data_IF_534688165253
#
_entry.id   IF_534688165253
#
_cell.length_a   1.000
_cell.length_b   1.000
_cell.length_c   1.000
_cell.angle_alpha   90.00
_cell.angle_beta   90.00
_cell.angle_gamma   90.00
#
_symmetry.space_group_name_H-M   'P 1'
#
loop_
_entity.id
_entity.type
_entity.pdbx_description
1 polymer ?
#
# COMPACT_ATOMS: atom_id res chain seq x y z
N UNK A 1 -21.81 -0.46 12.19
CA UNK A 1 -22.08 -1.49 13.27
C UNK A 1 -22.65 -2.81 12.86
N UNK A 2 -22.82 -3.91 13.26
CA UNK A 2 -23.57 -5.61 12.89
C UNK A 2 -24.88 -5.02 13.91
N UNK A 3 -26.05 -5.86 13.33
CA UNK A 3 -27.43 -6.25 14.14
C UNK A 3 -26.77 -6.46 15.88
N UNK A 4 -25.59 -7.86 15.43
CA UNK A 4 -25.56 -8.03 16.87
C UNK A 4 -24.69 -7.01 18.10
N UNK A 5 -23.69 -6.25 17.05
CA UNK A 5 -23.22 -5.07 18.27
C UNK A 5 -24.29 -4.03 18.70
N UNK A 6 -24.97 -3.49 17.85
CA UNK A 6 -26.36 -2.74 18.05
C UNK A 6 -27.28 -3.55 19.30
N UNK A 7 -27.46 -4.94 19.25
CA UNK A 7 -28.59 -5.61 20.25
C UNK A 7 -27.52 -5.53 21.49
N UNK A 8 -26.14 -6.04 21.38
CA UNK A 8 -24.69 -5.81 23.16
C UNK A 8 -25.17 -4.90 23.04
N UNK A 9 -24.69 -3.74 22.77
CA UNK A 9 -24.61 -2.18 22.72
C UNK A 9 -26.12 -1.58 23.39
N UNK A 10 -27.42 -2.21 22.92
CA UNK A 10 -28.81 -1.67 23.65
C UNK A 10 -28.86 -2.14 24.63
N UNK A 11 -27.95 -3.53 25.03
CA UNK A 11 -28.01 -4.08 26.41
C UNK A 11 -27.29 -3.73 26.99
N UNK A 12 -26.08 -3.39 27.04
CA UNK A 12 -25.25 -2.37 27.23
C UNK A 12 -25.24 -1.12 28.19
N UNK A 13 -26.12 -0.36 27.76
CA UNK A 13 -26.57 1.27 27.92
C UNK A 13 -28.15 1.30 28.40
N UNK A 14 -28.89 0.10 28.30
CA UNK A 14 -29.86 -0.08 28.74
C UNK A 14 -29.42 -0.43 30.96
N UNK A 15 -28.26 -1.33 31.12
CA UNK A 15 -28.11 -1.52 32.30
C UNK A 15 -26.65 -0.85 32.85
N UNK A 16 -26.55 0.13 32.25
CA UNK A 16 -25.63 1.01 33.08
C UNK A 16 -26.02 2.79 32.86
N UNK A 17 -27.42 2.92 32.60
CA UNK A 17 -28.29 4.36 32.56
C UNK A 17 -27.28 5.50 31.97
N UNK A 18 -26.16 5.04 31.49
CA UNK A 18 -25.49 6.60 30.90
C UNK A 18 -25.91 6.70 29.46
N UNK A 19 -26.32 7.94 29.76
CA UNK A 19 -26.77 8.61 28.36
C UNK A 19 -25.87 8.09 27.09
N UNK A 20 -26.47 7.72 25.83
CA UNK A 20 -26.07 8.00 24.52
C UNK A 20 -25.63 9.53 23.91
N UNK A 21 -24.19 10.06 23.65
CA UNK A 21 -24.54 11.14 23.25
C UNK A 21 -24.47 11.01 21.96
N UNK A 22 -25.65 12.16 21.71
CA UNK A 22 -26.39 12.22 20.23
C UNK A 22 -25.62 12.73 19.29
N UNK A 23 -24.09 12.94 19.17
CA UNK A 23 -23.39 14.18 18.88
C UNK A 23 -23.24 13.78 17.24
N UNK A 24 -23.55 12.65 16.65
CA UNK A 24 -23.78 12.04 15.03
C UNK A 24 -24.59 10.44 15.22
N UNK A 25 -25.58 11.25 13.96
CA UNK A 25 -27.07 9.96 14.05
C UNK A 25 -25.80 8.70 12.64
N UNK A 26 -27.28 7.62 13.43
CA UNK A 26 -26.63 6.28 12.78
C UNK A 26 -26.25 6.54 11.47
N UNK A 27 -27.79 7.23 10.64
CA UNK A 27 -27.93 7.30 9.22
C UNK A 27 -26.88 7.82 8.83
N UNK A 28 -26.04 9.30 9.40
CA UNK A 28 -25.40 9.67 8.82
C UNK A 28 -24.02 9.34 8.70
N UNK A 29 -23.71 8.37 9.71
CA UNK A 29 -22.26 7.48 10.19
C UNK A 29 -22.52 6.46 8.84
N UNK A 30 -23.48 6.14 8.44
CA UNK A 30 -23.56 5.04 7.61
C UNK A 30 -23.37 5.67 5.94
N UNK A 31 -23.85 6.47 5.85
CA UNK A 31 -23.67 7.04 4.74
C UNK A 31 -22.31 7.18 4.27
N UNK A 32 -21.44 8.24 5.59
CA UNK A 32 -19.85 8.58 5.74
C UNK A 32 -18.90 7.08 5.68
N UNK A 33 -19.36 5.98 6.33
CA UNK A 33 -19.06 4.63 6.23
C UNK A 33 -18.84 4.12 4.53
N UNK A 34 -20.17 4.30 4.00
CA UNK A 34 -20.41 3.69 2.57
C UNK A 34 -19.21 4.39 1.56
N UNK A 35 -19.60 6.11 1.84
CA UNK A 35 -18.70 6.64 0.95
C UNK A 35 -17.13 6.28 1.08
N UNK A 36 -16.70 6.30 2.70
CA UNK A 36 -15.15 6.31 2.83
C UNK A 36 -14.75 4.94 1.95
N UNK A 37 -15.94 4.04 2.91
CA UNK A 37 -15.05 2.67 2.77
C UNK A 37 -15.23 1.68 1.32
N UNK A 38 -16.15 1.58 1.27
CA UNK A 38 -17.12 1.15 -0.12
C UNK A 38 -15.98 1.77 -1.50
N UNK A 39 -16.21 3.40 -1.49
CA UNK A 39 -15.78 4.08 -2.73
C UNK A 39 -14.49 4.50 -2.62
N UNK A 40 -13.91 5.13 -1.71
CA UNK A 40 -12.66 5.75 -1.51
C UNK A 40 -11.69 4.42 -1.40
N UNK A 41 -11.90 3.73 -0.25
CA UNK A 41 -10.89 2.52 0.33
C UNK A 41 -11.16 1.61 -1.04
N UNK A 42 -11.85 1.52 -1.44
CA UNK A 42 -12.62 0.38 -2.34
C UNK A 42 -11.44 0.19 -3.71
N UNK A 43 -11.88 1.42 -4.03
CA UNK A 43 -11.43 2.23 -5.15
C UNK A 43 -9.49 2.79 -4.85
N UNK A 44 -8.89 2.86 -4.07
CA UNK A 44 -7.57 3.27 -3.59
C UNK A 44 -6.50 2.07 -3.73
N UNK A 45 -6.91 1.07 -3.16
CA UNK A 45 -6.96 -0.32 -2.78
C UNK A 45 -6.54 -1.28 -3.89
N UNK A 46 -7.67 -1.15 -5.23
CA UNK A 46 -7.82 -1.52 -6.78
C UNK A 46 -6.73 -0.80 -7.27
N UNK A 47 -6.39 0.76 -7.40
CA UNK A 47 -5.23 1.00 -7.82
C UNK A 47 -4.06 0.60 -7.13
N UNK A 48 -3.82 0.60 -5.89
CA UNK A 48 -2.80 0.41 -5.22
C UNK A 48 -1.79 -1.16 -5.38
N UNK A 49 -3.12 -1.69 -5.37
CA UNK A 49 -2.75 -3.54 -5.70
C UNK A 49 -2.12 -3.44 -6.85
N UNK A 50 -2.94 -2.80 -8.07
CA UNK A 50 -2.38 -3.09 -9.61
C UNK A 50 -0.68 -1.91 -9.56
N UNK A 51 -0.82 -0.95 -8.69
CA UNK A 51 0.56 -0.35 -8.80
C UNK A 51 1.70 -0.77 -8.03
N UNK A 52 1.17 -1.43 -7.07
CA UNK A 52 2.53 -2.47 -6.03
C UNK A 52 2.82 -3.77 -6.97
N UNK A 53 1.83 -4.43 -7.80
CA UNK A 53 1.92 -5.51 -8.68
C UNK A 53 3.71 -5.01 -9.55
N UNK A 54 3.14 -4.13 -10.29
CA UNK A 54 3.82 -3.16 -11.10
C UNK A 54 5.70 -3.03 -10.20
N UNK A 55 5.52 -2.43 -9.29
CA UNK A 55 6.69 -2.16 -8.15
C UNK A 55 7.53 -3.28 -8.20
N UNK A 56 6.87 -4.19 -7.59
CA UNK A 56 7.52 -5.91 -7.40
C UNK A 56 8.08 -6.28 -9.05
N UNK A 57 7.38 -6.57 -9.42
CA UNK A 57 8.09 -7.06 -10.92
C UNK A 57 8.83 -6.32 -11.80
N UNK A 58 8.86 -4.94 -11.35
CA UNK A 58 10.35 -3.84 -12.04
C UNK A 58 11.43 -3.71 -10.63
N UNK A 59 11.44 -4.04 -9.57
CA UNK A 59 12.26 -4.26 -8.84
C UNK A 59 13.01 -5.59 -8.55
N UNK A 60 12.07 -6.44 -9.31
CA UNK A 60 12.69 -7.85 -9.44
C UNK A 60 13.61 -8.13 -10.66
N UNK A 61 13.21 -7.42 -11.56
CA UNK A 61 13.70 -7.24 -12.89
C UNK A 61 14.68 -6.16 -12.70
N UNK A 62 14.83 -5.66 -11.81
CA UNK A 62 15.92 -4.76 -11.43
C UNK A 62 17.07 -5.50 -10.60
N UNK A 63 16.39 -7.26 -9.58
CA UNK A 63 17.38 -7.67 -9.11
C UNK A 63 17.17 -6.73 -8.08
N UNK A 64 17.52 -7.99 -6.89
CA UNK A 64 17.44 -8.02 -5.55
C UNK A 64 18.66 -7.99 -4.71
N UNK A 65 20.04 -7.00 -5.55
CA UNK A 65 20.76 -7.42 -5.25
C UNK A 65 21.63 -6.22 -4.53
N UNK A 66 20.66 -4.85 -4.35
CA UNK A 66 20.75 -3.46 -3.61
C UNK A 66 20.00 -3.32 -2.40
N UNK A 67 20.08 -2.88 -1.61
CA UNK A 67 19.95 -2.33 -0.22
C UNK A 67 18.42 -1.84 -0.42
N UNK A 68 18.54 -0.74 -1.10
CA UNK A 68 17.35 -0.12 -1.86
C UNK A 68 16.39 -1.07 -2.84
N UNK A 69 16.84 -1.73 -3.61
CA UNK A 69 16.21 -2.61 -4.16
C UNK A 69 14.96 -3.60 -3.06
N UNK A 70 15.93 -4.22 -2.64
CA UNK A 70 14.97 -5.32 -1.57
C UNK A 70 14.37 -4.44 -0.78
N UNK A 71 14.81 -3.43 -0.15
CA UNK A 71 13.62 -2.48 0.80
C UNK A 71 12.40 -2.28 0.14
N UNK A 72 11.99 -1.75 -1.26
CA UNK A 72 10.97 -1.40 -1.91
C UNK A 72 10.53 -2.35 -2.62
N UNK A 73 10.68 -3.53 -2.62
CA UNK A 73 9.93 -4.69 -3.50
C UNK A 73 9.29 -5.22 -1.96
N UNK A 74 9.91 -5.27 -0.80
CA UNK A 74 9.46 -5.84 0.31
C UNK A 74 8.17 -4.77 0.80
N UNK A 75 8.96 -3.36 0.88
CA UNK A 75 7.47 -2.27 1.10
C UNK A 75 6.53 -2.29 0.34
N UNK A 76 6.65 -3.05 -1.38
CA UNK A 76 5.41 -2.93 -2.32
C UNK A 76 4.89 -4.49 -1.93
N UNK A 77 5.27 -5.64 -1.18
CA UNK A 77 4.62 -7.05 -0.62
C UNK A 77 4.10 -6.47 0.58
N UNK A 78 3.92 -6.04 1.11
CA UNK A 78 3.44 -5.24 2.63
C UNK A 78 2.32 -4.45 2.05
N UNK A 79 2.70 -3.73 1.00
CA UNK A 79 1.63 -2.37 0.66
C UNK A 79 0.31 -3.80 -0.14
N UNK A 80 1.07 -4.55 -0.90
CA UNK A 80 0.04 -5.22 -2.03
C UNK A 80 -1.01 -5.88 -0.62
N UNK A 81 -0.20 -6.79 0.66
CA UNK A 81 -0.83 -7.59 1.57
C UNK A 81 -2.12 -6.43 2.09
N UNK A 82 -1.56 -5.12 2.87
CA UNK A 82 -2.38 -4.36 3.33
C UNK A 82 -3.89 -3.86 2.57
N UNK A 83 -2.98 -3.71 1.23
CA UNK A 83 -4.36 -3.11 0.28
C UNK A 83 -5.34 -4.39 -0.05
N UNK A 84 -4.65 -5.23 -0.15
CA UNK A 84 -5.78 -7.04 -0.52
C UNK A 84 -7.00 -6.68 0.61
N UNK A 85 -6.02 -6.67 1.73
CA UNK A 85 -7.15 -7.18 3.32
C UNK A 85 -8.01 -5.54 3.36
N UNK A 86 -7.55 -4.29 2.96
CA UNK A 86 -8.36 -3.43 2.77
C UNK A 86 -9.33 -3.08 1.81
N UNK A 87 -8.90 -4.14 1.01
CA UNK A 87 -10.14 -4.22 -0.41
C UNK A 87 -11.09 -5.25 0.10
N UNK A 88 -10.89 -6.17 1.04
CA UNK A 88 -11.66 -7.01 1.17
C UNK A 88 -12.77 -6.51 2.42
N UNK A 89 -12.23 -6.07 3.54
CA UNK A 89 -12.60 -4.71 4.39
C UNK A 89 -13.65 -3.98 3.80
N UNK A 90 -13.62 -3.36 2.70
CA UNK A 90 -14.13 -2.82 2.16
C UNK A 90 -15.37 -3.49 1.26
N UNK A 91 -14.95 -4.50 0.76
CA UNK A 91 -16.84 -5.54 0.64
C UNK A 91 -17.16 -5.90 1.52
N UNK A 92 -16.51 -6.10 2.46
CA UNK A 92 -17.38 -6.20 3.91
C UNK A 92 -18.38 -5.24 4.66
N UNK A 93 -17.65 -3.87 4.52
CA UNK A 93 -18.85 -2.74 4.68
C UNK A 93 -20.00 -2.64 3.23
N UNK A 94 -19.93 -3.11 2.49
CA UNK A 94 -20.69 -2.88 1.26
C UNK A 94 -21.99 -3.52 1.80
N UNK A 95 -23.46 -2.39 1.84
CA UNK A 95 -24.60 -2.93 2.27
C UNK A 95 -25.10 -4.68 1.43
N UNK A 96 -24.71 -4.03 0.25
CA UNK A 96 -25.24 -4.88 -0.93
C UNK A 96 -24.66 -6.14 -0.67
N UNK A 97 -23.26 -6.17 -0.47
CA UNK A 97 -22.56 -7.53 -0.06
C UNK A 97 -22.70 -8.19 1.31
N UNK A 98 -23.26 -7.22 2.23
CA UNK A 98 -23.78 -7.74 3.47
C UNK A 98 -25.16 -8.55 3.61
N UNK A 99 -26.50 -7.90 2.54
CA UNK A 99 -27.15 -8.20 2.17
C UNK A 99 -27.34 -9.64 1.01
N UNK A 100 -25.95 -10.25 0.78
CA UNK A 100 -26.14 -11.36 -0.42
C UNK A 100 -26.17 -12.52 -0.23
N UNK A 101 -26.97 -12.59 1.37
CA UNK A 101 -26.89 -14.23 1.66
C UNK A 101 -25.75 -14.90 1.97
N UNK A 102 -24.30 -14.61 2.21
CA UNK A 102 -23.56 -14.76 2.62
C UNK A 102 -23.35 -15.87 3.63
N UNK A 103 -22.44 -16.68 4.06
CA UNK A 103 -22.68 -17.89 4.43
C UNK A 103 -22.35 -17.34 6.01
N UNK A 104 -21.92 -16.33 6.26
CA UNK A 104 -21.38 -14.93 7.36
C UNK A 104 -22.03 -13.79 7.76
N UNK A 105 -21.60 -13.05 8.47
CA UNK A 105 -21.52 -11.73 9.21
C UNK A 105 -20.61 -11.23 9.09
N UNK A 106 -20.13 -10.29 7.34
CA UNK A 106 -19.58 -9.77 6.87
C UNK A 106 -18.95 -8.59 7.86
N UNK A 107 -19.67 -7.74 8.29
CA UNK A 107 -19.07 -6.71 9.01
C UNK A 107 -18.45 -7.33 10.40
N UNK A 108 -18.95 -8.41 11.00
CA UNK A 108 -17.78 -8.96 11.61
C UNK A 108 -16.61 -10.18 11.44
N UNK A 109 -16.67 -10.67 10.31
CA UNK A 109 -16.11 -11.82 9.58
C UNK A 109 -14.66 -11.11 9.57
N UNK A 110 -14.94 -9.44 9.05
CA UNK A 110 -13.51 -9.10 8.29
C UNK A 110 -12.92 -8.24 9.67
N UNK A 111 -13.21 -8.53 10.88
CA UNK A 111 -12.44 -7.91 12.07
C UNK A 111 -10.86 -8.74 12.00
N UNK A 112 -10.96 -10.27 12.02
CA UNK A 112 -9.85 -10.75 11.56
C UNK A 112 -9.32 -11.12 10.38
N UNK A 113 -10.28 -11.13 9.36
CA UNK A 113 -9.68 -11.38 8.20
C UNK A 113 -9.38 -10.41 6.97
N UNK A 114 -9.60 -9.17 7.64
CA UNK A 114 -9.59 -7.83 7.03
C UNK A 114 -8.57 -6.62 7.65
N UNK A 115 -9.92 -6.34 8.50
CA UNK A 115 -9.28 -5.35 9.66
C UNK A 115 -7.95 -5.49 10.11
N UNK A 116 -7.63 -6.67 11.30
CA UNK A 116 -6.52 -7.01 11.62
C UNK A 116 -5.12 -6.84 10.62
N UNK A 117 -5.53 -8.27 9.68
CA UNK A 117 -4.34 -7.94 8.85
C UNK A 117 -4.18 -6.36 7.93
N UNK A 118 -4.88 -5.70 7.71
CA UNK A 118 -4.52 -4.70 6.95
C UNK A 118 -3.88 -3.49 8.08
N UNK A 119 -4.20 -3.38 9.28
CA UNK A 119 -3.35 -2.82 10.61
C UNK A 119 -1.59 -3.62 10.29
N UNK A 120 -1.64 -4.68 10.42
CA UNK A 120 -0.42 -5.33 10.50
C UNK A 120 0.41 -5.24 9.34
N UNK A 121 -0.06 -5.11 8.10
CA UNK A 121 0.72 -5.15 7.04
C UNK A 121 1.16 -3.42 6.99
N UNK A 122 -0.02 -2.57 7.11
CA UNK A 122 0.26 -1.08 6.88
C UNK A 122 1.43 -0.76 7.95
N UNK A 123 1.59 -1.35 9.69
CA UNK A 123 2.55 -1.96 10.68
C UNK A 123 4.15 -1.93 10.03
N UNK A 124 4.07 -2.42 9.35
CA UNK A 124 5.11 -3.75 8.58
C UNK A 124 6.02 -3.05 7.53
N UNK A 125 4.64 -1.78 6.45
CA UNK A 125 5.10 -0.48 6.16
C UNK A 125 5.64 0.42 6.44
N UNK A 126 5.45 0.50 7.99
CA UNK A 126 5.80 1.98 8.93
C UNK A 126 7.07 1.43 9.23
N UNK A 127 7.61 0.30 9.78
CA UNK A 127 8.69 -0.05 9.71
C UNK A 127 9.78 0.01 8.97
N UNK A 128 9.31 -0.64 7.58
CA UNK A 128 10.42 -0.28 6.50
C UNK A 128 10.61 0.94 6.05
N UNK A 129 9.24 1.60 6.26
CA UNK A 129 10.22 3.19 5.77
C UNK A 129 10.72 3.77 6.73
N UNK A 130 10.76 3.47 8.10
CA UNK A 130 11.77 4.02 9.22
C UNK A 130 13.34 3.56 8.78
N UNK A 131 13.11 1.77 8.52
CA UNK A 131 14.55 1.42 8.28
C UNK A 131 15.22 1.99 6.96
N UNK A 132 14.13 2.25 5.91
CA UNK A 132 15.18 3.00 4.43
C UNK A 132 14.97 4.39 4.96
N UNK A 133 14.46 5.36 5.93
CA UNK A 133 14.98 6.61 6.46
C UNK A 133 16.11 6.54 6.74
N UNK A 134 15.98 5.45 7.84
CA UNK A 134 17.78 5.29 8.82
C UNK A 134 18.98 5.11 7.53
N UNK A 135 18.41 4.04 7.10
CA UNK A 135 19.58 3.78 5.77
C UNK A 135 20.14 4.98 4.84
N UNK A 136 18.64 6.16 4.66
CA UNK A 136 19.68 7.17 4.12
C UNK A 136 20.04 8.08 4.44
N UNK A 137 19.64 8.30 5.95
CA UNK A 137 20.58 9.25 6.64
C UNK A 137 21.69 8.95 7.03
N UNK A 138 22.45 7.68 7.29
CA UNK A 138 23.14 6.97 7.60
C UNK A 138 24.27 6.90 6.14
N UNK A 139 23.85 7.05 5.22
CA UNK A 139 24.70 6.96 3.96
C UNK A 139 24.86 8.56 3.75
N UNK A 140 24.35 9.44 4.15
CA UNK A 140 24.61 11.01 4.10
C UNK A 140 25.36 11.31 5.32
N UNK A 141 25.34 10.53 6.56
CA UNK A 141 26.57 11.36 7.75
C UNK A 141 27.70 10.90 7.69
N UNK A 142 27.42 9.12 7.51
CA UNK A 142 28.85 8.33 7.16
C UNK A 142 29.09 7.58 5.67
N UNK A 143 29.22 8.01 4.81
CA UNK A 143 29.16 7.29 3.40
C UNK A 143 30.38 5.92 3.40
N UNK A 144 31.06 5.86 4.07
CA UNK A 144 32.17 4.99 4.15
C UNK A 144 31.71 3.53 5.24
N UNK A 145 31.55 4.52 5.97
CA UNK A 145 31.02 3.29 7.49
C UNK A 145 29.57 2.50 6.99
N UNK A 146 28.94 3.23 5.82
CA UNK A 146 27.58 2.52 5.62
C UNK A 146 27.72 1.46 4.68
N UNK A 147 28.65 1.47 3.81
CA UNK A 147 28.92 0.40 3.05
C UNK A 147 29.43 -0.96 3.52
N UNK A 148 29.93 -0.87 4.76
CA UNK A 148 30.18 -1.80 5.96
C UNK A 148 29.18 -2.71 6.73
N UNK A 149 28.34 -1.64 7.05
CA UNK A 149 27.52 -1.63 8.31
C UNK A 149 25.77 -2.05 7.48
N UNK A 150 25.77 -1.67 6.12
CA UNK A 150 24.30 -2.02 5.94
C UNK A 150 24.46 -2.31 4.00
N UNK A 151 24.15 -4.09 4.51
CA UNK A 151 24.34 -4.91 3.19
C UNK A 151 23.65 -5.74 2.77
N UNK A 152 22.99 -5.73 1.46
CA UNK A 152 21.99 -6.33 0.99
C UNK A 152 21.44 -7.94 1.72
N UNK A 153 22.44 -8.74 2.06
CA UNK A 153 22.32 -9.75 3.22
C UNK A 153 21.61 -8.99 4.44
N UNK A 154 22.05 -8.56 5.09
CA UNK A 154 21.57 -7.74 6.75
C UNK A 154 20.76 -7.13 6.27
N UNK A 155 20.37 -6.14 5.05
CA UNK A 155 18.85 -5.63 5.07
C UNK A 155 17.38 -6.54 4.83
N UNK A 156 18.10 -7.69 4.27
CA UNK A 156 17.27 -8.58 4.10
C UNK A 156 16.72 -9.35 5.52
N UNK A 157 17.62 -10.05 6.08
CA UNK A 157 17.53 -10.63 7.48
C UNK A 157 16.69 -9.40 8.50
N UNK A 158 17.39 -7.93 8.11
CA UNK A 158 16.08 -6.92 9.34
C UNK A 158 15.06 -7.04 8.55
N UNK A 159 14.65 -6.73 7.31
CA UNK A 159 13.13 -7.00 6.70
C UNK A 159 12.80 -8.20 7.30
N UNK A 160 13.05 -9.19 7.11
CA UNK A 160 12.53 -10.38 7.67
C UNK A 160 12.11 -10.26 9.05
N UNK A 161 13.50 -9.86 10.02
CA UNK A 161 13.13 -9.85 11.22
C UNK A 161 11.64 -8.76 11.61
N UNK A 162 11.40 -7.78 10.78
CA UNK A 162 10.35 -6.84 10.95
C UNK A 162 8.74 -7.70 10.71
N UNK A 163 8.74 -8.43 9.59
CA UNK A 163 7.59 -9.26 9.25
C UNK A 163 7.36 -10.11 10.38
N UNK A 164 8.46 -10.86 11.04
CA UNK A 164 8.16 -11.89 12.14
C UNK A 164 7.55 -11.25 13.26
N UNK A 165 8.37 -10.00 14.14
CA UNK A 165 8.24 -9.06 15.10
C UNK A 165 7.13 -8.52 14.96
N UNK A 166 6.35 -7.99 14.04
CA UNK A 166 4.92 -7.06 13.97
C UNK A 166 3.87 -8.69 13.65
N UNK A 167 3.84 -9.71 13.41
CA UNK A 167 2.99 -11.10 13.23
C UNK A 167 2.75 -11.31 14.25
N UNK A 168 4.20 -11.56 15.23
CA UNK A 168 3.92 -11.84 17.12
C UNK A 168 3.04 -11.22 17.56
N UNK A 169 3.51 -9.57 17.29
CA UNK A 169 2.65 -8.63 17.98
C UNK A 169 0.97 -9.00 17.79
N UNK A 170 0.49 -9.83 17.12
CA UNK A 170 -0.79 -9.76 16.32
C UNK A 170 -1.64 -10.85 16.94
N UNK A 171 -0.64 -11.94 17.48
CA UNK A 171 -1.01 -13.27 18.48
C UNK A 171 -1.64 -12.91 18.95
N UNK A 172 -1.84 -12.01 20.16
CA UNK A 172 -2.72 -11.81 21.35
C UNK A 172 -3.91 -11.71 20.83
N UNK A 173 -4.32 -10.89 19.52
CA UNK A 173 -5.80 -10.55 18.86
C UNK A 173 -6.16 -12.31 18.97
N UNK A 174 -5.47 -12.78 18.35
CA UNK A 174 -5.91 -14.18 17.31
C UNK A 174 -6.03 -15.35 18.26
N UNK A 175 -5.12 -14.53 19.44
CA UNK A 175 -6.34 -15.87 21.03
C UNK A 175 -6.80 -15.33 21.46
N UNK A 176 -7.37 -14.34 21.21
CA UNK A 176 -8.87 -14.11 22.33
C UNK A 176 -10.05 -14.03 21.48
N UNK A 177 -9.84 -13.95 20.16
CA UNK A 177 -10.95 -14.13 19.18
C UNK A 177 -10.71 -15.10 18.17
N UNK A 178 -11.86 -15.26 18.17
CA UNK A 178 -12.16 -16.63 16.71
C UNK A 178 -13.19 -16.99 15.99
N UNK A 179 -13.21 -17.06 14.72
CA UNK A 179 -14.57 -17.09 13.85
C UNK A 179 -15.31 -18.76 14.11
N UNK A 180 -16.60 -18.45 14.50
CA UNK A 180 -17.46 -19.61 14.65
C UNK A 180 -18.90 -19.47 14.37
N UNK A 181 -19.59 -21.05 14.56
CA UNK A 181 -21.41 -20.80 13.72
C UNK A 181 -22.01 -19.87 15.32
N UNK A 182 -23.16 -19.18 14.63
CA UNK A 182 -23.95 -18.01 15.31
C UNK A 182 -25.14 -17.88 14.73
N UNK A 183 -26.60 -18.36 15.67
CA UNK A 183 -27.31 -18.05 15.58
C UNK A 183 -27.68 -16.48 14.70
N UNK A 184 -28.17 -16.33 13.48
CA UNK A 184 -28.63 -15.16 12.32
C UNK A 184 -30.04 -14.86 12.87
N UNK A 185 -30.60 -13.89 13.75
CA UNK A 185 -32.08 -13.95 13.93
C UNK A 185 -32.57 -13.57 12.83
N UNK A 186 -32.43 -12.49 11.98
CA UNK A 186 -32.86 -12.22 11.00
C UNK A 186 -33.59 -13.19 9.94
N UNK A 187 -32.23 -13.75 9.65
CA UNK A 187 -32.32 -14.54 8.82
C UNK A 187 -32.99 -16.33 9.09
N UNK A 188 -32.44 -16.81 10.47
CA UNK A 188 -33.04 -17.69 11.25
C UNK A 188 -32.31 -18.61 10.58
N UNK A 189 -30.95 -18.77 10.71
CA UNK A 189 -30.16 -19.65 10.39
C UNK A 189 -28.83 -19.55 10.70
N UNK A 190 -27.68 -20.26 10.98
CA UNK A 190 -26.26 -20.16 11.52
C UNK A 190 -25.49 -20.20 10.88
N UNK A 191 -24.98 -18.91 10.55
CA UNK A 191 -23.50 -18.50 10.40
C UNK A 191 -22.32 -18.32 10.81
N UNK A 192 -21.54 -17.93 10.40
CA UNK A 192 -19.96 -18.04 10.39
C UNK A 192 -20.03 -15.75 10.90
N UNK A 193 -19.47 -15.70 12.35
CA UNK A 193 -19.33 -15.21 13.15
C UNK A 193 -18.13 -14.75 13.85
N UNK A 194 -18.27 -13.28 14.56
CA UNK A 194 -16.80 -13.41 15.72
C UNK A 194 -17.00 -13.28 17.22
N UNK A 195 -16.54 -14.44 17.46
CA UNK A 195 -16.77 -14.81 19.10
C UNK A 195 -15.74 -14.86 19.53
N UNK A 196 -15.43 -14.03 20.69
CA UNK A 196 -14.42 -14.44 21.52
C UNK A 196 -14.38 -15.00 22.95
N UNK A 197 -13.23 -15.25 23.78
CA UNK A 197 -12.86 -16.58 24.36
C UNK A 197 -13.23 -16.09 25.73
N UNK A 198 -14.21 -16.82 26.47
CA UNK A 198 -14.73 -16.64 27.94
C UNK A 198 -13.31 -15.55 28.82
N UNK A 199 -12.32 -16.01 28.76
CA UNK A 199 -11.25 -15.19 29.52
C UNK A 199 -10.56 -14.38 28.85
N UNK A 200 -11.26 -13.56 28.07
CA UNK A 200 -10.96 -12.26 27.40
C UNK A 200 -10.72 -11.16 28.21
N UNK A 201 -11.47 -11.42 29.37
CA UNK A 201 -11.17 -9.84 30.35
C UNK A 201 -9.84 -9.50 30.28
N UNK A 202 -9.36 -10.78 30.57
CA UNK A 202 -7.14 -10.31 31.05
C UNK A 202 -6.41 -10.01 29.96
N UNK A 203 -6.90 -10.41 28.28
CA UNK A 203 -6.12 -9.83 27.37
C UNK A 203 -7.04 -8.99 26.31
N UNK A 204 -8.30 -8.74 27.17
CA UNK A 204 -8.99 -6.97 25.92
C UNK A 204 -8.43 -6.45 25.61
N UNK A 205 -8.21 -5.51 24.58
CA UNK A 205 -7.31 -4.19 23.97
C UNK A 205 -5.89 -4.81 24.20
N UNK A 206 -5.12 -5.87 24.59
CA UNK A 206 -3.76 -5.74 24.67
C UNK A 206 -3.28 -5.66 23.35
N UNK A 207 -3.82 -6.49 22.15
CA UNK A 207 -3.70 -6.19 20.89
C UNK A 207 -3.49 -5.18 20.61
N UNK A 208 -4.65 -4.12 20.68
CA UNK A 208 -5.28 -2.92 20.23
C UNK A 208 -4.06 -1.63 20.83
N UNK A 209 -3.68 -2.01 22.13
CA UNK A 209 -2.48 -0.72 22.49
C UNK A 209 -1.08 -1.37 22.28
N UNK A 210 -0.49 -2.84 22.34
CA UNK A 210 0.42 -2.79 21.53
C UNK A 210 0.39 -2.56 19.87
N UNK A 211 -0.83 -2.79 18.99
CA UNK A 211 -0.45 -2.15 17.72
C UNK A 211 -0.63 -0.78 17.77
N UNK A 212 -1.36 0.23 18.76
CA UNK A 212 -0.82 1.37 19.05
C UNK A 212 0.11 2.16 19.42
N UNK A 213 1.08 1.32 20.40
CA UNK A 213 2.28 1.54 20.62
C UNK A 213 3.45 1.79 19.59
N UNK A 214 3.64 0.03 18.90
CA UNK A 214 4.28 0.22 17.72
C UNK A 214 4.16 0.80 16.95
N UNK A 215 3.03 1.25 16.82
CA UNK A 215 2.40 2.30 15.60
C UNK A 215 3.12 3.62 16.05
N UNK A 216 2.85 4.10 16.65
CA UNK A 216 3.30 5.45 17.97
C UNK A 216 4.79 5.36 17.45
N UNK A 217 5.60 4.22 17.86
CA UNK A 217 6.54 3.87 18.10
C UNK A 217 7.27 4.14 16.20
N UNK A 218 7.29 3.53 16.01
CA UNK A 218 7.92 3.78 14.20
C UNK A 218 7.19 4.75 13.58
N UNK A 219 5.94 5.71 14.11
CA UNK A 219 5.92 7.14 13.98
C UNK A 219 6.97 8.08 14.22
N UNK A 220 6.89 8.04 15.39
CA UNK A 220 8.00 8.40 16.26
C UNK A 220 9.69 8.47 15.54
N UNK A 221 10.17 7.64 14.56
CA UNK A 221 11.30 7.09 14.71
C UNK A 221 11.17 7.72 12.71
N UNK A 222 10.16 7.86 12.44
CA UNK A 222 10.23 8.39 11.16
C UNK A 222 10.35 9.42 10.85
N UNK A 223 9.97 10.23 11.86
CA UNK A 223 10.09 11.87 12.21
C UNK A 223 11.05 12.05 12.73
N UNK A 224 11.80 11.70 13.33
CA UNK A 224 13.38 11.96 14.15
C UNK A 224 14.38 11.63 12.86
N UNK A 225 14.12 11.02 11.91
CA UNK A 225 14.90 10.06 11.19
C UNK A 225 14.61 11.26 9.76
N UNK A 226 13.76 11.57 9.71
CA UNK A 226 12.95 12.79 8.60
C UNK A 226 13.73 14.01 9.16
N UNK A 227 13.53 14.56 9.89
CA UNK A 227 14.27 15.79 10.45
C UNK A 227 15.78 15.52 10.24
N UNK A 228 16.75 14.45 10.60
CA UNK A 228 17.89 14.27 10.92
C UNK A 228 18.09 14.02 9.28
N UNK A 229 17.59 13.67 8.20
CA UNK A 229 17.70 14.02 6.88
C UNK A 229 17.76 14.84 6.42
N UNK A 230 16.74 15.87 6.80
CA UNK A 230 16.05 17.12 6.47
C UNK A 230 17.39 18.19 6.64
N UNK A 231 17.96 18.09 8.21
CA UNK A 231 18.89 19.23 8.37
C UNK A 231 20.15 18.42 7.95
N UNK A 232 20.76 17.23 7.91
CA UNK A 232 21.80 16.93 6.93
C UNK A 232 22.08 17.47 5.47
N UNK A 233 20.65 17.17 4.79
CA UNK A 233 20.63 17.96 3.50
C UNK A 233 20.96 18.92 3.00
N UNK A 234 20.26 20.24 4.09
CA UNK A 234 20.64 21.84 4.43
C UNK A 234 22.24 21.91 4.35
N UNK A 235 22.80 21.19 5.47
CA UNK A 235 24.41 21.29 5.57
C UNK A 235 24.79 21.02 4.50
N UNK A 236 24.68 19.85 3.90
CA UNK A 236 25.94 19.86 2.38
C UNK A 236 25.29 21.10 1.69
N UNK A 237 24.14 21.76 1.05
CA UNK A 237 23.90 22.41 0.05
C UNK A 237 24.19 23.92 0.55
N UNK A 238 24.46 24.23 2.06
CA UNK A 238 25.29 25.45 2.76
C UNK A 238 26.77 25.81 2.80
N UNK A 239 27.29 24.30 2.93
CA UNK A 239 29.10 24.34 2.64
C UNK A 239 28.77 23.48 1.45
N UNK A 240 28.64 24.39 0.10
CA UNK A 240 29.41 23.76 -0.98
C UNK A 240 31.02 23.67 -0.92
N UNK A 241 31.37 22.46 -1.10
CA UNK A 241 32.63 22.23 -0.96
C UNK A 241 33.72 23.32 -1.75
N UNK A 242 34.28 24.29 -1.23
CA UNK A 242 34.66 25.33 -1.91
C UNK A 242 35.77 25.37 -2.88
N UNK A 243 36.46 23.78 -2.27
CA UNK A 243 37.72 23.53 -3.35
C UNK A 243 37.91 21.70 -3.29
N UNK A 244 36.63 21.48 -3.91
CA UNK A 244 36.84 19.99 -4.79
C UNK A 244 36.11 20.35 -6.59
N UNK A 245 37.54 19.72 -7.11
CA UNK A 245 37.25 19.34 -8.53
C UNK A 245 36.07 18.75 -8.81
N UNK A 246 36.10 19.48 -10.35
CA UNK A 246 34.71 18.84 -10.31
C UNK A 246 34.43 17.68 -10.38
N UNK A 247 33.17 16.96 -9.84
CA UNK A 247 33.21 15.38 -9.61
C UNK A 247 33.52 15.13 -10.95
N UNK A 248 34.23 13.82 -11.03
CA UNK A 248 34.23 13.31 -12.84
C UNK A 248 32.79 12.73 -13.15
N UNK A 249 31.94 12.53 -12.31
CA UNK A 249 31.02 11.93 -12.96
C UNK A 249 29.55 12.47 -12.21
N UNK A 250 29.05 14.24 -12.86
CA UNK A 250 28.20 14.93 -12.43
C UNK A 250 26.61 13.85 -12.13
N UNK A 251 26.55 13.13 -13.31
CA UNK A 251 25.28 12.02 -13.59
C UNK A 251 24.74 11.38 -11.93
N UNK A 252 26.22 10.80 -11.09
CA UNK A 252 25.86 9.31 -10.20
C UNK A 252 25.42 10.94 -9.04
N UNK A 253 25.97 11.80 -8.98
CA UNK A 253 25.78 13.01 -7.67
C UNK A 253 24.23 13.38 -7.66
N UNK A 254 23.73 13.57 -9.01
CA UNK A 254 22.42 14.30 -9.23
C UNK A 254 21.31 12.99 -9.24
N UNK A 255 21.54 11.73 -9.53
CA UNK A 255 20.97 10.38 -9.13
C UNK A 255 20.65 9.80 -8.09
N UNK A 256 21.96 10.12 -7.06
CA UNK A 256 21.82 10.03 -5.43
C UNK A 256 21.25 10.81 -4.75
N UNK A 257 21.13 12.65 -4.84
CA UNK A 257 20.34 13.52 -4.81
C UNK A 257 18.47 13.03 -5.20
N UNK A 258 18.47 12.39 -6.08
CA UNK A 258 16.85 12.23 -6.47
C UNK A 258 16.75 11.31 -5.70
N UNK A 259 17.40 10.15 -5.44
CA UNK A 259 17.09 8.81 -4.65
C UNK A 259 16.33 8.90 -3.27
N UNK A 260 17.58 10.30 -2.77
CA UNK A 260 17.96 11.21 -1.33
C UNK A 260 15.89 11.84 -1.48
N UNK A 261 15.81 12.55 -2.06
CA UNK A 261 14.66 13.21 -2.21
C UNK A 261 13.18 12.60 -2.53
N UNK A 262 13.62 11.26 -2.72
CA UNK A 262 12.51 10.50 -3.19
C UNK A 262 12.07 9.52 -1.89
N UNK A 263 13.24 9.36 -1.16
CA UNK A 263 12.87 8.72 0.04
C UNK A 263 12.14 9.74 1.16
N UNK A 264 12.47 10.70 1.31
CA UNK A 264 12.32 12.04 1.69
C UNK A 264 10.59 12.03 1.69
N UNK A 265 10.22 12.13 0.14
CA UNK A 265 8.73 12.50 -0.25
C UNK A 265 8.07 11.26 0.25
N UNK A 266 8.12 9.96 0.56
CA UNK A 266 7.95 8.88 0.95
C UNK A 266 7.58 8.56 2.18
N UNK A 267 8.64 9.58 3.06
CA UNK A 267 8.27 9.40 4.83
C UNK A 267 7.73 10.34 5.07
N UNK A 268 7.54 11.82 4.25
CA UNK A 268 6.11 12.88 4.56
C UNK A 268 4.97 12.57 4.47
N UNK A 269 5.06 11.67 3.56
CA UNK A 269 3.50 10.93 2.73
C UNK A 269 2.96 10.26 4.09
N UNK A 270 4.11 8.90 3.97
CA UNK A 270 4.17 8.55 5.49
C UNK A 270 3.42 9.24 7.29
N UNK A 271 4.14 10.54 7.34
CA UNK A 271 4.01 10.80 8.56
C UNK A 271 2.74 11.47 8.32
N UNK A 272 1.92 12.25 7.64
CA UNK A 272 0.91 12.55 7.11
C UNK A 272 -0.29 11.72 7.00
N UNK A 273 -0.06 10.65 6.95
CA UNK A 273 -1.02 9.76 6.15
C UNK A 273 -1.08 8.97 7.71
N UNK A 274 -0.15 8.87 8.46
CA UNK A 274 -0.08 8.24 10.07
C UNK A 274 -0.40 9.10 10.81
N UNK A 275 -0.29 10.13 10.82
CA UNK A 275 -0.89 11.28 12.00
C UNK A 275 -2.32 11.09 11.89
N UNK A 276 -3.40 11.08 11.10
CA UNK A 276 -4.86 10.68 11.90
C UNK A 276 -4.78 9.69 12.75
N UNK A 277 -4.20 7.91 12.16
CA UNK A 277 -4.00 6.97 12.97
C UNK A 277 -3.76 6.62 14.43
N UNK A 278 -2.54 7.45 14.49
CA UNK A 278 -1.78 7.88 15.68
C UNK A 278 -2.73 8.94 16.12
N UNK A 279 -2.95 10.31 16.55
CA UNK A 279 -4.10 10.65 16.60
C UNK A 279 -5.55 10.20 17.45
N UNK A 280 -6.09 9.17 16.66
CA UNK A 280 -7.57 8.43 16.96
C UNK A 280 -6.94 7.14 18.18
N UNK A 281 -5.91 6.78 18.04
CA UNK A 281 -5.21 5.84 19.12
C UNK A 281 -5.04 6.39 20.26
N UNK A 282 -4.71 7.52 20.56
CA UNK A 282 -4.29 8.24 21.33
C UNK A 282 -5.42 8.65 21.83
N UNK A 283 -6.80 9.26 21.50
CA UNK A 283 -7.73 9.57 21.93
C UNK A 283 -8.71 8.22 22.50
N UNK A 284 -8.24 7.20 21.99
CA UNK A 284 -8.94 5.54 22.04
C UNK A 284 -8.14 5.33 23.70
N UNK A 285 -7.32 5.92 23.85
CA UNK A 285 -6.97 5.20 25.10
C UNK A 285 -6.93 6.48 26.41
N UNK A 286 -7.08 8.01 25.87
CA UNK A 286 -7.23 8.67 27.12
C UNK A 286 -8.97 9.09 27.21
N UNK A 287 -9.93 8.48 26.47
CA UNK A 287 -10.86 8.09 26.95
C UNK A 287 -11.86 6.93 26.06
N UNK A 288 -12.24 6.53 27.55
CA UNK A 288 -12.88 4.73 27.08
C UNK A 288 -14.16 4.84 26.51
N UNK A 289 -14.84 5.64 26.64
CA UNK A 289 -16.28 5.94 25.91
C UNK A 289 -15.97 5.77 24.22
N UNK A 290 -14.66 6.45 23.91
CA UNK A 290 -14.17 6.60 22.64
C UNK A 290 -13.89 5.30 21.74
N UNK A 291 -15.01 4.07 21.91
CA UNK A 291 -14.76 3.01 21.70
C UNK A 291 -15.88 2.50 20.58
N UNK A 292 -15.61 0.68 20.20
CA UNK A 292 -16.11 0.28 19.20
C UNK A 292 -17.91 0.30 20.01
N UNK A 293 -17.99 0.08 21.29
CA UNK A 293 -18.90 0.31 21.95
C UNK A 293 -19.33 1.66 22.49
N UNK A 294 -18.51 2.10 22.93
CA UNK A 294 -19.10 3.10 23.71
C UNK A 294 -19.46 4.55 23.53
N UNK A 295 -19.60 5.53 23.73
CA UNK A 295 -20.66 6.22 23.97
C UNK A 295 -20.53 7.45 21.96
N UNK A 296 -19.31 7.68 22.21
CA UNK A 296 -18.63 7.80 21.34
C UNK A 296 -18.45 7.23 19.81
N UNK A 297 -19.30 5.67 19.63
CA UNK A 297 -18.94 4.36 18.84
C UNK A 297 -19.45 4.70 17.43
N UNK A 298 -20.21 6.42 16.79
CA UNK A 298 -20.65 6.42 16.31
C UNK A 298 -19.50 7.66 15.00
N UNK A 299 -18.22 8.27 16.03
CA UNK A 299 -17.87 9.24 15.23
C UNK A 299 -16.81 8.24 15.61
N UNK A 300 -16.21 7.31 16.43
CA UNK A 300 -15.03 6.02 16.43
C UNK A 300 -15.31 5.64 15.45
N UNK A 301 -16.63 5.31 14.74
CA UNK A 301 -16.40 4.63 13.58
C UNK A 301 -15.94 5.46 12.05
N UNK A 302 -16.86 6.51 12.14
CA UNK A 302 -16.62 7.48 11.14
C UNK A 302 -14.70 8.27 11.10
N UNK A 303 -13.92 8.45 12.14
CA UNK A 303 -13.09 8.71 11.96
C UNK A 303 -12.63 7.78 11.88
N UNK A 304 -12.24 6.36 12.08
CA UNK A 304 -11.39 4.74 11.41
C UNK A 304 -11.69 4.87 10.55
N UNK A 305 -12.61 5.37 9.79
CA UNK A 305 -12.94 5.07 8.29
C UNK A 305 -12.30 5.83 7.09
N UNK A 306 -11.38 7.16 7.58
CA UNK A 306 -10.73 7.99 7.47
C UNK A 306 -9.10 7.56 7.76
N UNK A 307 -8.93 6.94 9.00
CA UNK A 307 -7.83 6.18 9.10
C UNK A 307 -7.46 5.34 8.30
N UNK A 308 -8.02 4.37 7.83
CA UNK A 308 -7.97 3.35 6.85
C UNK A 308 -7.73 3.81 5.43
N UNK A 309 -8.42 5.10 5.10
CA UNK A 309 -8.38 5.53 3.76
C UNK A 309 -6.91 6.41 3.98
N UNK A 310 -6.60 6.86 5.15
CA UNK A 310 -5.24 7.63 4.57
C UNK A 310 -3.80 6.26 4.83
N UNK A 311 -4.25 5.69 5.37
CA UNK A 311 -3.42 3.98 5.53
C UNK A 311 -3.37 2.99 4.09
N UNK A 312 -4.48 3.43 2.94
CA UNK A 312 -4.66 2.96 1.63
C UNK A 312 -3.97 4.12 0.79
N UNK A 313 -4.16 5.39 1.05
CA UNK A 313 -3.08 6.82 -0.11
C UNK A 313 -1.92 6.22 0.28
N UNK A 314 -1.21 5.91 1.96
CA UNK A 314 -0.31 5.37 2.33
C UNK A 314 0.81 4.44 1.44
N UNK A 315 -0.01 2.96 1.04
CA UNK A 315 0.30 2.09 0.32
C UNK A 315 0.30 2.10 -1.01
N UNK A 316 -0.41 3.27 -1.54
CA UNK A 316 -1.22 3.31 -2.83
C UNK A 316 0.26 4.56 -3.41
N UNK A 317 0.87 5.57 -3.12
CA UNK A 317 1.11 6.44 -4.08
C UNK A 317 2.88 6.17 -4.46
N UNK A 318 2.95 5.19 -3.65
CA UNK A 318 4.62 4.66 -4.04
C UNK A 318 5.02 4.95 -5.75
N UNK A 319 4.53 3.67 -6.10
CA UNK A 319 4.67 3.80 -8.44
C UNK A 319 4.63 4.88 -8.46
N UNK A 320 3.68 5.95 -8.32
CA UNK A 320 3.58 7.33 -9.03
C UNK A 320 5.62 8.29 -8.88
N UNK A 321 5.47 7.77 -7.35
CA UNK A 321 6.65 8.56 -6.73
C UNK A 321 8.34 8.25 -7.90
N UNK A 322 8.07 6.62 -7.59
CA UNK A 322 9.40 6.07 -8.38
C UNK A 322 9.06 6.39 -9.64
N UNK A 323 8.47 5.83 -10.78
CA UNK A 323 7.92 6.27 -12.04
C UNK A 323 8.67 7.92 -12.07
N UNK A 324 7.99 9.30 -11.31
CA UNK A 324 8.33 10.43 -11.86
C UNK A 324 10.15 10.89 -10.78
N UNK A 325 10.59 10.08 -10.17
CA UNK A 325 11.93 10.52 -9.39
C UNK A 325 13.06 9.83 -9.67
N UNK A 326 12.58 8.23 -10.61
CA UNK A 326 13.91 7.15 -10.38
C UNK A 326 13.92 6.95 -12.15
N UNK A 327 14.62 7.51 -12.98
CA UNK A 327 15.27 7.19 -14.00
C UNK A 327 15.45 5.38 -14.35
N UNK A 328 16.29 4.84 -13.58
CA UNK A 328 16.31 3.35 -12.95
C UNK A 328 14.86 2.76 -13.52
N UNK A 329 13.72 2.83 -12.45
CA UNK A 329 12.42 2.72 -12.91
C UNK A 329 12.09 2.79 -13.67
N UNK A 330 11.98 3.83 -13.96
CA UNK A 330 11.30 4.56 -15.46
C UNK A 330 11.77 3.72 -16.63
N UNK A 331 13.32 3.56 -17.18
CA UNK A 331 13.38 2.64 -17.82
C UNK A 331 12.70 0.99 -17.68
N UNK A 332 12.89 1.10 -16.58
CA UNK A 332 12.54 -0.56 -16.24
C UNK A 332 11.48 -0.60 -16.71
N UNK A 333 10.08 0.02 -16.60
CA UNK A 333 8.69 0.05 -16.35
C UNK A 333 9.21 0.40 -17.94
N UNK A 334 9.43 1.35 -19.20
CA UNK A 334 9.08 1.25 -20.42
C UNK A 334 9.83 -0.35 -21.07
N UNK A 335 10.68 -0.41 -20.39
CA UNK A 335 11.20 -1.70 -21.05
C UNK A 335 10.87 -3.41 -20.81
N UNK A 336 9.43 -3.09 -19.89
CA UNK A 336 8.90 -4.00 -19.62
C UNK A 336 7.26 -4.05 -20.39
N UNK A 337 6.98 -2.58 -20.25
CA UNK A 337 5.22 -2.54 -20.49
C UNK A 337 5.43 -1.98 -21.95
N UNK A 338 6.41 -1.16 -22.21
CA UNK A 338 6.32 -0.65 -23.35
C UNK A 338 7.03 -0.80 -24.62
N UNK A 339 8.63 -1.37 -24.20
CA UNK A 339 9.12 -1.91 -25.07
C UNK A 339 9.13 -2.64 -26.46
N UNK A 340 7.99 -4.24 -25.45
CA UNK A 340 7.40 -4.91 -26.40
C UNK A 340 6.53 -4.18 -27.25
N UNK A 341 5.88 -3.37 -27.88
CA UNK A 341 4.95 -2.35 -28.32
C UNK A 341 5.92 -2.19 -29.11
N UNK A 342 6.64 -1.61 -29.01
CA UNK A 342 8.62 -0.92 -29.82
C UNK A 342 8.70 -2.02 -31.00
N UNK A 343 9.25 -3.08 -30.51
CA UNK A 343 9.69 -4.42 -31.22
C UNK A 343 8.75 -4.87 -32.47
N UNK A 344 7.40 -4.64 -31.56
CA UNK A 344 5.96 -5.22 -32.37
C UNK A 344 5.89 -4.52 -33.38
N UNK A 345 6.05 -2.99 -33.14
CA UNK A 345 5.03 -2.29 -34.19
C UNK A 345 6.60 -1.83 -35.11
N UNK A 346 7.90 -1.99 -34.63
CA UNK A 346 9.02 -2.01 -35.77
C UNK A 346 8.63 -3.54 -36.62
N UNK A 347 9.12 -4.74 -36.29
CA UNK A 347 8.30 -5.62 -36.62
C UNK A 347 7.40 -6.08 -37.63
N UNK A 348 6.55 -5.76 -37.43
CA UNK A 348 5.25 -5.06 -37.90
C UNK A 348 5.75 -4.06 -39.09
N UNK A 349 5.97 -2.84 -39.12
CA UNK A 349 6.50 -2.29 -39.73
C UNK A 349 8.07 -2.49 -41.02
N UNK A 350 8.34 -3.25 -40.12
CA UNK A 350 9.50 -3.82 -41.26
C UNK A 350 8.70 -5.30 -42.45
N UNK A 351 7.98 -5.65 -42.06
CA UNK A 351 6.67 -6.89 -42.65
C UNK A 351 6.07 -6.00 -43.42
N UNK A 352 5.73 -5.01 -42.73
CA UNK A 352 4.59 -4.56 -44.28
C UNK A 352 5.48 -3.78 -45.41
N UNK A 353 7.04 -3.49 -44.94
CA UNK A 353 7.85 -2.83 -45.73
C UNK A 353 8.43 -3.97 -46.86
N UNK A 354 8.72 -4.93 -45.85
CA UNK A 354 9.15 -5.92 -46.85
C UNK A 354 8.01 -6.39 -48.03
N UNK A 355 6.80 -6.72 -47.06
CA UNK A 355 5.47 -6.73 -48.23
C UNK A 355 5.43 -5.85 -49.57
N UNK A 356 5.63 -4.24 -49.20
CA UNK A 356 5.26 -3.50 -50.16
C UNK A 356 6.62 -3.71 -51.13
N UNK A 357 7.71 -3.61 -50.74
CA UNK A 357 8.95 -3.75 -51.78
C UNK A 357 8.70 -5.42 -52.54
N UNK A 358 7.81 -6.41 -52.04
CA UNK A 358 7.87 -7.69 -53.05
C UNK A 358 6.64 -7.22 -54.26
N UNK A 359 5.58 -7.01 -53.50
CA UNK A 359 4.85 -6.56 -54.51
C UNK A 359 5.23 -5.39 -55.69
N UNK A 360 6.04 -4.15 -55.37
CA UNK A 360 6.95 -3.77 -56.50
C UNK A 360 7.29 -4.77 -57.01
N UNK A 361 8.22 -5.31 -56.84
CA UNK A 361 9.34 -6.40 -57.59
C UNK A 361 8.24 -7.59 -58.20
N UNK A 362 6.76 -7.55 -57.95
CA UNK A 362 6.03 -8.53 -58.87
C UNK A 362 5.63 -7.36 -59.90
N UNK A 363 5.17 -6.83 -59.14
CA UNK A 363 4.57 -5.43 -60.40
C UNK A 363 5.69 -5.21 -61.19
N UNK A 364 7.16 -5.24 -61.37
CA UNK A 364 7.96 -4.84 -61.85
C UNK A 364 8.93 -6.31 -62.96
N UNK A 365 8.49 -7.36 -62.59
CA UNK A 365 8.63 -8.62 -63.03
C UNK A 365 7.63 -9.19 -63.84
N UNK A 366 6.71 -8.51 -63.88
CA UNK A 366 5.50 -8.74 -64.81
C UNK A 366 5.16 -7.66 -66.18
N UNK A 367 6.58 -6.64 -66.44
CA UNK A 367 6.37 -5.69 -67.08
C UNK A 367 7.78 -6.42 -68.43
N UNK A 368 8.50 -7.50 -68.18
CA UNK A 368 9.61 -7.78 -68.77
C UNK A 368 9.35 -9.32 -69.64
N UNK A 369 7.56 -9.84 -69.57
CA UNK A 369 7.73 -10.92 -69.93
C UNK A 369 6.37 -11.11 -70.66
N UNK A 370 6.51 -10.08 -71.72
CA UNK A 370 4.81 -10.21 -72.92
C UNK A 370 5.75 -9.76 -74.31
N UNK A 371 5.78 -10.48 -74.82
CA UNK A 371 6.49 -9.86 -76.49
C UNK A 371 5.37 -9.00 -77.06
N UNK A 372 5.82 -8.37 -77.73
CA UNK A 372 4.41 -7.26 -78.73
C UNK A 372 4.41 -8.30 -79.80
N UNK A 373 3.05 -8.73 -79.93
CA UNK A 373 2.51 -9.85 -80.70
C UNK A 373 1.18 -8.52 -81.56
N UNK A 374 1.48 -7.84 -82.22
CA UNK A 374 0.59 -7.22 -83.22
C UNK A 374 1.05 -5.66 -83.92
N UNK A 375 1.61 -6.58 -85.19
CA UNK A 375 1.89 -5.21 -86.56
C UNK A 375 2.53 -6.33 -87.10
N UNK A 376 1.82 -6.89 -87.79
CA UNK A 376 2.21 -7.14 -89.75
C UNK A 376 0.71 -7.96 -90.06
N UNK A 377 -0.66 -7.00 -90.40
CA UNK A 377 -0.98 -7.69 -91.71
C UNK A 377 -2.05 -5.94 -91.52
N UNK A 378 -2.08 -5.58 -92.62
CA UNK A 378 -3.18 -4.96 -93.41
C UNK A 378 -2.79 -3.49 -94.37
N UNK A 379 -2.49 -3.65 -95.36
CA UNK A 379 -2.45 -2.66 -96.94
C UNK A 379 -2.05 -1.32 -96.56
#
# INVERSE_FOLDING_TARGET
MSYVQRSERSGFYNKTNIPVLKDLSDHDRVIIEVVTYVFLCGGISIFGIVSNVVNMAIFFKQGLRTTMNISFFSLAISDVCSLVTLFWFSLCMNPLFENSNVPFISREIQYLTGGWPSFCFARITSFITSYITAERCLCIISPLKVKHIITPKRTLVTIVFIYIFIFLSTVPEYASSYISWKHHPIRNQSVLGLVFYPNRKDIEGLGFVLNAILGTFSYILIILFTIILVCKLRQENKCPTKNCIKPDKPELVSNRKKAVNMVLIIAVISIVCSTPCIIFSLVSFFEPEFSILGGYCNIFHVVWSFGFLFTGINSSVNAILYYQMSSKYKKSFHDMFLGKYRINSLVLKDNSRLSNSLKHFHSIGFQTFLPDVNKQNET
#
